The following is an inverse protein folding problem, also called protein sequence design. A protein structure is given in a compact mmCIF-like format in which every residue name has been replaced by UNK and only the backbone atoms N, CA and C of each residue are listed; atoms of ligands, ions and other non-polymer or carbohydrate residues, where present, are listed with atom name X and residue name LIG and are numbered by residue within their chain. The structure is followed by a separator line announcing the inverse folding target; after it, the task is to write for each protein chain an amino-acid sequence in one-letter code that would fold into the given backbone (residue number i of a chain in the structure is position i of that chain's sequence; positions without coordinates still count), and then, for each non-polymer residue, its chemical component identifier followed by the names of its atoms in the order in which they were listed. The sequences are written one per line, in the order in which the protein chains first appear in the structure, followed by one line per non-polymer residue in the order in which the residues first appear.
data_IF_317625739308
#
_entry.id   IF_317625739308
#
_cell.length_a   1.000
_cell.length_b   1.000
_cell.length_c   1.000
_cell.angle_alpha   90.00
_cell.angle_beta   90.00
_cell.angle_gamma   90.00
#
_symmetry.space_group_name_H-M   'P 1'
#
loop_
_entity.id
_entity.type
_entity.pdbx_description
1 polymer ?
#
# COMPACT_ATOMS: atom_id res chain seq x y z
N UNK A 1 8.34 -7.59 20.99
CA UNK A 1 8.25 -6.06 19.96
C UNK A 1 7.95 -4.93 20.90
N UNK A 2 8.55 -3.84 20.43
CA UNK A 2 8.98 -2.49 20.89
C UNK A 2 7.22 -1.85 20.58
N UNK A 3 6.64 -1.03 21.06
CA UNK A 3 5.76 -0.55 20.85
C UNK A 3 5.94 0.08 19.42
N UNK A 4 7.08 0.60 19.11
CA UNK A 4 6.79 1.18 17.57
C UNK A 4 6.93 0.18 16.72
N UNK A 5 7.21 -1.16 16.98
CA UNK A 5 7.21 -2.39 16.13
C UNK A 5 5.71 -3.03 15.71
N UNK A 6 4.49 -2.52 16.74
CA UNK A 6 3.19 -2.53 17.01
C UNK A 6 2.23 -1.95 16.10
N UNK A 7 3.20 -0.78 15.97
CA UNK A 7 2.48 0.50 15.56
C UNK A 7 2.11 0.19 14.05
N UNK A 8 3.97 -0.24 13.58
CA UNK A 8 4.22 -0.30 12.21
C UNK A 8 3.04 -1.80 12.07
N UNK A 9 3.46 -2.31 12.80
CA UNK A 9 2.61 -4.57 12.34
C UNK A 9 1.12 -3.59 11.79
N UNK A 10 0.27 -2.66 13.01
CA UNK A 10 -1.23 -2.37 12.67
C UNK A 10 -1.03 -1.23 11.00
N UNK A 11 -0.10 -0.64 11.12
CA UNK A 11 -0.11 0.50 9.78
C UNK A 11 0.02 -0.68 8.68
N UNK A 12 0.46 -1.56 8.30
CA UNK A 12 0.97 -2.25 7.48
C UNK A 12 -0.06 -3.63 7.15
N UNK A 13 -1.19 -3.92 8.08
CA UNK A 13 -2.31 -5.07 8.22
C UNK A 13 -3.29 -3.52 7.79
N UNK A 14 -3.87 -2.64 8.17
CA UNK A 14 -4.78 -1.55 7.39
C UNK A 14 -4.60 -1.09 6.00
N UNK A 15 -3.19 -1.05 5.47
CA UNK A 15 -2.54 -0.94 4.19
C UNK A 15 -3.42 -2.25 3.27
N UNK A 16 -2.81 -3.26 4.12
CA UNK A 16 -3.15 -4.81 3.24
C UNK A 16 -4.84 -4.86 3.33
N UNK A 17 -5.68 -4.73 4.33
CA UNK A 17 -6.78 -4.26 4.30
C UNK A 17 -7.45 -3.74 3.01
N UNK A 18 -7.31 -2.46 3.20
CA UNK A 18 -7.73 -1.19 1.84
C UNK A 18 -6.89 -1.52 0.48
N UNK A 19 -5.66 -2.26 0.43
CA UNK A 19 -5.43 -3.12 -0.77
C UNK A 19 -6.59 -4.31 -0.83
N UNK A 20 -6.89 -5.16 -0.29
CA UNK A 20 -7.34 -6.13 0.09
C UNK A 20 -9.12 -5.62 -0.83
N UNK A 21 -9.49 -4.88 -0.45
CA UNK A 21 -11.09 -4.06 -0.71
C UNK A 21 -10.71 -3.76 -2.24
N UNK A 22 -9.54 -2.98 -2.44
CA UNK A 22 -9.57 -2.41 -3.59
C UNK A 22 -9.06 -3.78 -4.41
N UNK A 23 -8.90 -4.43 -4.61
CA UNK A 23 -8.46 -5.62 -5.35
C UNK A 23 -9.80 -6.41 -5.74
N UNK A 24 -10.50 -6.88 -4.53
CA UNK A 24 -12.19 -7.07 -4.69
C UNK A 24 -12.65 -6.70 -5.72
N UNK A 25 -13.03 -4.77 -5.67
CA UNK A 25 -13.77 -3.57 -6.54
C UNK A 25 -13.10 -4.19 -7.53
N UNK A 26 -11.73 -4.13 -8.07
CA UNK A 26 -11.06 -4.38 -9.64
C UNK A 26 -11.55 -5.75 -10.24
N UNK A 27 -11.56 -6.75 -9.17
CA UNK A 27 -12.32 -8.20 -9.79
C UNK A 27 -14.04 -8.35 -10.30
N UNK A 28 -14.70 -7.15 -9.17
CA UNK A 28 -16.09 -7.51 -9.36
C UNK A 28 -16.32 -6.32 -10.45
N UNK A 29 -15.55 -5.16 -10.78
CA UNK A 29 -15.36 -4.49 -12.28
C UNK A 29 -14.89 -5.11 -13.36
N UNK A 30 -13.90 -6.29 -13.24
CA UNK A 30 -13.69 -7.16 -14.32
C UNK A 30 -15.12 -8.09 -14.43
N UNK A 31 -15.37 -8.72 -13.48
CA UNK A 31 -16.83 -9.81 -13.95
C UNK A 31 -17.90 -9.02 -14.64
N UNK A 32 -18.64 -7.71 -14.49
CA UNK A 32 -19.35 -6.79 -15.11
C UNK A 32 -18.75 -6.51 -16.34
N UNK A 33 -17.44 -6.42 -16.90
CA UNK A 33 -16.82 -6.09 -18.11
C UNK A 33 -16.47 -4.77 -18.24
N UNK A 34 -16.71 -4.25 -17.51
CA UNK A 34 -15.94 -2.85 -17.32
C UNK A 34 -14.35 -2.40 -17.35
N UNK A 35 -14.14 -2.94 -18.27
CA UNK A 35 -12.37 -2.61 -18.60
C UNK A 35 -11.90 -1.47 -18.88
N UNK A 36 -13.06 -0.48 -19.41
CA UNK A 36 -12.52 0.46 -19.60
C UNK A 36 -12.05 1.32 -18.01
N UNK A 37 -13.17 1.00 -17.15
CA UNK A 37 -12.62 1.59 -15.55
C UNK A 37 -11.88 1.10 -15.02
N UNK A 38 -11.25 -0.21 -15.32
CA UNK A 38 -10.35 -0.73 -15.00
C UNK A 38 -8.72 -0.11 -15.20
N UNK A 39 -8.68 0.24 -16.51
CA UNK A 39 -7.29 0.96 -17.61
C UNK A 39 -8.06 2.54 -16.76
N UNK A 40 -8.90 3.39 -16.71
CA UNK A 40 -8.82 4.39 -15.92
C UNK A 40 -8.02 4.45 -14.56
N UNK A 41 -8.59 3.40 -13.58
CA UNK A 41 -7.83 3.40 -12.10
C UNK A 41 -6.92 2.85 -12.25
N UNK A 42 -5.79 2.03 -13.24
CA UNK A 42 -4.92 1.40 -13.32
C UNK A 42 -3.80 2.59 -13.53
N UNK A 43 -4.59 3.49 -14.52
CA UNK A 43 -3.94 4.53 -15.10
C UNK A 43 -3.54 5.55 -13.77
N UNK A 44 -4.39 5.91 -13.03
CA UNK A 44 -4.36 6.98 -12.45
C UNK A 44 -3.97 6.24 -10.92
N UNK A 45 -3.35 5.37 -10.35
CA UNK A 45 -2.50 4.26 -9.60
C UNK A 45 -0.85 4.97 -9.88
N UNK A 46 -1.39 4.25 -11.41
CA UNK A 46 0.44 4.41 -11.82
C UNK A 46 1.09 5.61 -12.09
N UNK A 47 0.26 6.77 -12.71
CA UNK A 47 0.48 8.28 -12.31
C UNK A 47 0.68 8.76 -11.85
N UNK A 48 -0.17 8.37 -10.09
CA UNK A 48 0.34 8.48 -8.50
C UNK A 48 1.16 8.24 -8.00
N UNK A 49 1.36 7.09 -8.83
CA UNK A 49 3.33 6.59 -7.94
C UNK A 49 4.68 6.93 -8.82
N UNK A 50 4.19 7.50 -10.06
CA UNK A 50 5.42 8.22 -11.20
C UNK A 50 5.36 9.93 -10.61
N UNK A 51 4.37 10.33 -10.21
CA UNK A 51 4.07 11.97 -9.72
C UNK A 51 5.03 11.48 -8.20
N UNK A 52 4.43 10.36 -7.76
CA UNK A 52 5.25 10.61 -5.95
C UNK A 52 6.76 10.37 -6.01
N UNK A 53 7.02 9.27 -7.03
CA UNK A 53 8.66 9.29 -7.08
C UNK A 53 9.83 10.14 -7.81
N UNK A 54 8.49 11.60 -8.82
CA UNK A 54 8.92 12.43 -9.14
C UNK A 54 9.18 13.59 -8.13
N UNK A 55 8.39 13.75 -6.87
CA UNK A 55 8.33 14.48 -6.42
C UNK A 55 9.48 14.07 -5.23
N UNK A 56 9.70 12.81 -4.94
CA UNK A 56 10.56 11.98 -3.56
C UNK A 56 11.95 12.65 -4.54
N UNK A 57 12.07 12.44 -5.76
CA UNK A 57 13.83 12.31 -6.66
C UNK A 57 13.43 14.31 -6.71
N UNK A 58 12.85 14.96 -6.86
CA UNK A 58 13.03 16.28 -6.50
C UNK A 58 13.70 16.79 -5.43
N UNK A 59 12.95 16.12 -4.10
CA UNK A 59 13.14 16.70 -2.92
C UNK A 59 14.46 16.15 -2.45
N UNK A 60 14.70 14.84 -3.23
CA UNK A 60 16.05 14.24 -2.85
C UNK A 60 17.19 14.96 -3.36
N UNK A 61 16.93 15.77 -4.81
CA UNK A 61 17.82 16.63 -5.93
C UNK A 61 18.16 17.90 -4.82
N UNK A 62 17.18 18.33 -4.40
CA UNK A 62 17.17 19.47 -3.79
C UNK A 62 18.17 19.28 -2.40
N UNK A 63 17.96 17.92 -1.83
CA UNK A 63 18.62 17.57 -0.33
C UNK A 63 19.78 17.40 -0.59
N UNK A 64 20.54 16.89 -1.87
CA UNK A 64 22.11 16.32 -2.17
C UNK A 64 22.63 18.00 -2.03
N UNK A 65 22.06 19.25 -2.44
CA UNK A 65 22.74 20.24 -1.81
C UNK A 65 23.00 20.30 -0.36
N UNK A 66 22.38 19.76 0.52
CA UNK A 66 22.49 20.01 1.82
C UNK A 66 22.51 19.02 3.25
N UNK A 67 23.34 18.17 2.64
CA UNK A 67 23.72 17.35 3.69
C UNK A 67 23.22 15.51 2.94
N UNK A 68 23.77 14.74 2.53
CA UNK A 68 23.74 13.28 2.08
C UNK A 68 24.18 12.80 3.30
N UNK A 69 23.80 12.48 4.17
CA UNK A 69 23.88 11.58 5.33
C UNK A 69 24.30 10.46 4.54
N UNK A 70 24.64 9.40 5.14
CA UNK A 70 25.24 7.99 4.03
C UNK A 70 24.14 6.85 4.60
N UNK A 71 22.93 6.60 3.81
CA UNK A 71 21.94 5.87 4.32
C UNK A 71 22.55 4.60 4.59
N UNK A 72 22.86 4.07 6.12
CA UNK A 72 23.63 3.70 6.93
C UNK A 72 22.47 2.37 6.89
N UNK A 73 22.79 1.27 5.89
CA UNK A 73 22.20 -0.24 5.71
C UNK A 73 22.44 -0.75 7.05
N UNK A 74 22.01 -0.18 7.95
CA UNK A 74 21.54 -1.52 9.04
C UNK A 74 20.37 -1.94 8.34
N UNK A 75 20.24 -3.25 8.32
CA UNK A 75 19.33 -3.82 8.19
C UNK A 75 18.82 -4.69 9.49
N UNK A 76 17.98 -3.76 10.11
CA UNK A 76 17.19 -4.53 11.39
C UNK A 76 16.41 -5.79 10.80
N UNK A 77 16.65 -6.89 11.81
CA UNK A 77 16.33 -8.05 11.35
C UNK A 77 14.70 -7.75 11.78
N UNK A 78 14.10 -7.41 10.67
CA UNK A 78 12.57 -7.46 10.63
C UNK A 78 12.07 -8.41 11.20
N UNK A 79 11.25 -7.99 12.55
CA UNK A 79 10.41 -9.17 12.77
C UNK A 79 9.73 -9.67 11.91
N UNK A 80 9.65 -10.97 11.54
CA UNK A 80 8.66 -11.73 10.92
C UNK A 80 7.60 -11.89 10.80
N UNK A 81 6.63 -11.40 11.65
CA UNK A 81 5.43 -10.86 12.35
C UNK A 81 5.21 -9.33 11.37
N UNK A 82 6.02 -8.69 10.80
CA UNK A 82 5.83 -7.53 10.22
C UNK A 82 5.91 -7.92 8.36
N UNK A 83 6.41 -9.05 7.89
CA UNK A 83 6.69 -9.57 6.94
C UNK A 83 4.96 -10.46 6.28
N UNK A 84 4.40 -10.92 7.38
CA UNK A 84 2.80 -11.30 7.58
C UNK A 84 1.64 -10.40 7.67
N UNK A 85 2.03 -9.54 8.34
CA UNK A 85 1.18 -8.88 8.42
C UNK A 85 0.46 -7.81 6.81
N UNK A 86 1.07 -7.96 5.80
CA UNK A 86 0.57 -7.45 4.62
C UNK A 86 -0.36 -8.37 3.81
N UNK A 87 0.20 -9.51 3.71
CA UNK A 87 -0.64 -10.41 3.36
C UNK A 87 -1.47 -11.30 4.05
N UNK A 88 -1.89 -11.18 5.26
CA UNK A 88 -2.85 -11.21 6.39
C UNK A 88 -3.98 -10.14 6.25
N UNK A 89 -3.71 -8.93 6.03
CA UNK A 89 -4.69 -8.18 6.00
C UNK A 89 -5.25 -7.82 4.47
N UNK A 90 -4.21 -8.20 3.56
CA UNK A 90 -5.00 -8.72 1.86
C UNK A 90 -5.96 -9.64 2.41
N UNK A 91 -5.97 -10.89 2.98
CA UNK A 91 -6.77 -11.58 2.80
C UNK A 91 -8.20 -11.08 3.78
N UNK A 92 -7.71 -10.45 4.84
CA UNK A 92 -8.77 -9.77 5.41
C UNK A 92 -9.65 -8.70 5.14
N UNK A 93 -8.82 -7.81 4.13
CA UNK A 93 -9.99 -7.21 3.51
C UNK A 93 -10.45 -7.52 2.07
N UNK A 94 -9.82 -8.98 1.22
CA UNK A 94 -10.70 -9.52 0.15
C UNK A 94 -12.11 -10.07 0.97
N UNK A 95 -11.27 -11.21 2.59
CA UNK A 95 -13.11 -11.82 3.09
C UNK A 95 -13.62 -10.09 3.39
N UNK A 96 -13.02 -9.39 3.98
CA UNK A 96 -13.92 -8.42 4.75
C UNK A 96 -15.17 -8.05 3.30
N UNK A 97 -14.33 -7.57 1.85
CA UNK A 97 -15.01 -7.25 0.59
C UNK A 97 -16.51 -7.79 0.89
N UNK A 98 -16.48 -9.19 0.91
CA UNK A 98 -17.68 -9.98 0.69
C UNK A 98 -18.40 -10.10 1.65
N UNK A 99 -18.53 -9.55 3.15
CA UNK A 99 -19.23 -9.21 4.23
C UNK A 99 -19.72 -7.66 4.32
N UNK A 100 -19.48 -6.78 3.31
CA UNK A 100 -20.30 -5.79 3.04
C UNK A 100 -19.40 -5.17 3.77
N UNK A 101 -17.90 -5.02 4.35
CA UNK A 101 -17.10 -4.34 4.47
C UNK A 101 -16.26 -2.88 3.69
N UNK A 102 -16.47 -3.22 2.34
CA UNK A 102 -16.47 -1.97 1.60
C UNK A 102 -17.84 -0.99 1.53
N UNK A 103 -18.89 -1.50 1.85
CA UNK A 103 -19.81 -0.72 1.69
C UNK A 103 -19.59 0.35 3.25
N UNK A 104 -18.99 -0.33 3.90
CA UNK A 104 -19.06 -0.03 5.26
C UNK A 104 -18.03 1.32 5.76
N UNK A 105 -16.70 0.98 4.99
CA UNK A 105 -15.45 1.54 4.96
C UNK A 105 -14.95 2.33 3.62
N UNK A 106 -15.53 2.51 2.45
CA UNK A 106 -15.18 3.34 1.40
C UNK A 106 -16.68 3.72 0.91
#
# INVERSE_FOLDING_TARGET
MQMFDWINWIAILAVGVFLGLAINGLVDLAAVGAWGSIVVILGLCAGGLVFYFLIERVINFISIGRFSAPQQLQKPRKPLALFFALPIGIIIGVIGAQFGLGDLLL
#
